data_IF_877263265215
#
_entry.id   IF_877263265215
#
_cell.length_a   1.000
_cell.length_b   1.000
_cell.length_c   1.000
_cell.angle_alpha   90.00
_cell.angle_beta   90.00
_cell.angle_gamma   90.00
#
_symmetry.space_group_name_H-M   'P 1'
#
loop_
_entity.id
_entity.type
_entity.pdbx_description
1 polymer ?
#
# COMPACT_ATOMS: atom_id res chain seq x y z
N UNK A 1 69.26 48.15 -34.63
CA UNK A 1 69.64 46.92 -35.28
C UNK A 1 69.75 45.77 -34.68
N UNK A 2 69.09 45.12 -34.00
CA UNK A 2 67.99 44.88 -33.40
C UNK A 2 67.71 44.44 -31.68
N UNK A 3 66.78 44.63 -31.43
CA UNK A 3 66.21 43.83 -30.23
C UNK A 3 65.04 42.87 -30.61
N UNK A 4 65.01 41.52 -30.19
CA UNK A 4 63.66 40.78 -29.72
C UNK A 4 64.06 39.49 -29.37
N UNK A 5 64.57 39.28 -27.91
CA UNK A 5 64.05 38.22 -27.20
C UNK A 5 62.59 38.02 -26.77
N UNK A 6 61.86 37.10 -27.60
CA UNK A 6 60.65 36.75 -27.68
C UNK A 6 60.55 35.40 -26.29
N UNK A 7 59.92 36.16 -25.16
CA UNK A 7 59.54 35.16 -24.42
C UNK A 7 58.21 35.45 -24.44
N UNK A 8 57.72 34.10 -24.61
CA UNK A 8 56.06 33.81 -24.53
C UNK A 8 56.32 33.45 -23.45
N UNK A 9 54.82 34.09 -22.74
CA UNK A 9 54.62 33.37 -21.75
C UNK A 9 53.16 32.74 -22.20
N UNK A 10 53.41 31.49 -22.42
CA UNK A 10 52.68 30.37 -21.79
C UNK A 10 51.83 30.47 -20.72
N UNK A 11 50.71 31.48 -20.18
CA UNK A 11 50.51 31.71 -19.48
C UNK A 11 49.88 30.32 -18.91
N UNK A 12 50.31 29.74 -17.90
CA UNK A 12 49.33 28.71 -17.39
C UNK A 12 47.77 28.88 -17.24
N UNK A 13 46.98 28.80 -17.28
CA UNK A 13 45.40 28.35 -17.55
C UNK A 13 45.01 28.17 -16.26
N UNK A 14 44.71 29.21 -15.15
CA UNK A 14 44.48 28.94 -13.70
C UNK A 14 42.67 28.91 -14.24
N UNK A 15 42.45 28.17 -13.85
CA UNK A 15 40.76 28.26 -13.94
C UNK A 15 40.49 28.09 -12.31
N UNK A 16 40.63 29.49 -12.19
CA UNK A 16 40.07 30.03 -10.78
C UNK A 16 38.16 29.51 -10.80
N UNK A 17 38.19 28.92 -9.63
CA UNK A 17 36.30 28.60 -9.48
C UNK A 17 35.64 30.29 -9.44
N UNK A 18 34.80 30.27 -10.28
CA UNK A 18 33.79 31.35 -10.29
C UNK A 18 32.97 31.59 -8.95
N UNK A 19 32.38 32.59 -8.47
CA UNK A 19 31.69 32.19 -7.08
C UNK A 19 30.52 32.15 -7.89
N UNK A 20 29.73 32.38 -9.22
CA UNK A 20 28.70 31.94 -9.94
C UNK A 20 28.72 30.53 -10.02
N UNK A 21 29.91 30.14 -9.71
CA UNK A 21 29.74 28.39 -10.33
C UNK A 21 29.94 27.84 -8.84
N UNK A 22 29.95 28.04 -7.85
CA UNK A 22 29.59 27.42 -6.53
C UNK A 22 28.29 28.05 -6.21
N UNK A 23 27.58 29.16 -6.48
CA UNK A 23 26.17 29.50 -5.89
C UNK A 23 25.93 28.05 -7.19
N UNK A 24 25.56 27.70 -8.48
CA UNK A 24 25.32 27.22 -9.00
C UNK A 24 25.06 25.83 -8.50
N UNK A 25 26.44 25.24 -8.09
CA UNK A 25 26.63 24.06 -7.32
C UNK A 25 25.87 24.19 -6.11
N UNK A 26 25.83 25.03 -5.42
CA UNK A 26 25.02 24.55 -4.22
C UNK A 26 23.32 24.82 -4.38
N UNK A 27 22.82 25.56 -4.97
CA UNK A 27 21.79 25.65 -5.61
C UNK A 27 21.03 24.29 -5.79
N UNK A 28 22.32 23.49 -6.54
CA UNK A 28 21.65 22.28 -7.49
C UNK A 28 21.64 21.50 -6.38
N UNK A 29 22.40 21.23 -5.42
CA UNK A 29 22.60 20.42 -4.44
C UNK A 29 21.46 20.98 -3.52
N UNK A 30 21.03 21.75 -3.07
CA UNK A 30 19.64 22.12 -2.12
C UNK A 30 18.13 21.40 -3.28
N UNK A 31 18.30 21.73 -4.54
CA UNK A 31 17.29 21.16 -5.70
C UNK A 31 16.90 19.64 -5.20
N UNK A 32 18.51 18.89 -5.05
CA UNK A 32 18.26 17.85 -4.94
C UNK A 32 18.08 17.01 -4.14
N UNK A 33 18.32 17.43 -2.62
CA UNK A 33 17.91 17.44 -1.40
C UNK A 33 16.70 17.27 -1.40
N UNK A 34 16.16 18.57 -1.90
CA UNK A 34 14.21 18.83 -1.94
C UNK A 34 13.42 17.66 -2.29
N UNK A 35 14.20 17.09 -4.02
CA UNK A 35 13.87 16.36 -4.59
C UNK A 35 13.67 14.68 -3.68
N UNK A 36 14.74 14.41 -3.03
CA UNK A 36 14.89 13.09 -2.42
C UNK A 36 14.24 13.36 -1.37
N UNK A 37 14.02 14.49 -0.32
CA UNK A 37 13.36 14.55 0.76
C UNK A 37 11.62 14.53 0.77
N UNK A 38 10.84 14.92 -0.54
CA UNK A 38 9.68 14.72 -1.27
C UNK A 38 9.54 13.68 -1.84
N UNK A 39 9.85 13.12 -2.37
CA UNK A 39 10.27 11.39 -2.46
C UNK A 39 10.08 10.31 -1.75
N UNK A 40 11.04 10.67 -0.57
CA UNK A 40 11.37 9.65 0.87
C UNK A 40 10.10 10.13 1.33
N UNK A 41 9.32 11.09 1.38
CA UNK A 41 7.99 11.32 2.51
C UNK A 41 6.70 10.38 1.49
N UNK A 42 6.45 11.13 0.29
CA UNK A 42 6.01 10.06 -0.59
C UNK A 42 5.77 8.82 -0.49
N UNK A 43 7.15 8.03 -0.48
CA UNK A 43 7.09 6.67 -0.07
C UNK A 43 6.15 6.03 0.81
N UNK A 44 6.87 6.78 1.81
CA UNK A 44 6.36 6.24 2.95
C UNK A 44 5.20 6.13 3.39
N UNK A 45 4.42 7.35 2.69
CA UNK A 45 3.12 7.26 2.46
C UNK A 45 2.35 6.29 2.06
N UNK A 46 2.61 5.61 0.57
CA UNK A 46 2.39 4.82 0.08
C UNK A 46 2.78 3.66 0.54
N UNK A 47 3.59 3.09 1.17
CA UNK A 47 4.22 1.92 1.41
C UNK A 47 3.45 1.82 3.13
N UNK A 48 2.80 2.80 3.95
CA UNK A 48 1.98 2.58 4.84
C UNK A 48 0.30 2.23 4.39
N UNK A 49 -0.21 2.56 3.04
CA UNK A 49 -1.62 2.37 2.50
C UNK A 49 -1.42 1.10 2.06
N UNK A 50 -0.11 0.94 1.34
CA UNK A 50 -0.19 -0.33 0.53
C UNK A 50 -0.05 -1.90 2.26
N UNK A 51 0.15 -1.63 3.02
CA UNK A 51 0.69 -2.30 4.37
C UNK A 51 -1.14 -2.62 4.95
N UNK A 52 -1.38 -1.09 4.85
CA UNK A 52 -2.64 -1.53 5.31
C UNK A 52 -3.67 -2.26 4.79
N UNK A 53 -4.17 -1.91 3.02
CA UNK A 53 -4.55 -3.07 2.52
C UNK A 53 -4.13 -4.43 2.46
N UNK A 54 -3.42 -4.89 2.66
CA UNK A 54 -2.57 -5.95 2.51
C UNK A 54 -2.66 -6.51 3.67
N UNK A 55 -3.32 -6.20 5.20
CA UNK A 55 -3.50 -6.46 6.29
C UNK A 55 -4.92 -6.52 6.14
N UNK A 56 -5.93 -5.90 5.73
CA UNK A 56 -7.23 -6.08 5.14
C UNK A 56 -7.32 -7.48 4.04
N UNK A 57 -6.48 -7.43 3.39
CA UNK A 57 -6.85 -8.45 2.18
C UNK A 57 -6.67 -9.77 3.12
N UNK A 58 -5.54 -10.09 4.19
CA UNK A 58 -4.99 -11.31 4.86
C UNK A 58 -6.03 -11.75 5.61
N UNK A 59 -6.73 -10.52 6.21
CA UNK A 59 -7.59 -10.87 7.41
C UNK A 59 -8.87 -11.67 7.02
N UNK A 60 -9.48 -10.63 5.83
CA UNK A 60 -10.43 -11.29 4.65
C UNK A 60 -10.17 -12.90 4.68
N UNK A 61 -9.13 -13.30 4.26
CA UNK A 61 -8.72 -14.41 3.29
C UNK A 61 -8.70 -15.59 4.48
N UNK A 62 -8.59 -15.19 5.62
CA UNK A 62 -8.37 -16.23 6.67
C UNK A 62 -9.87 -16.28 7.31
N UNK A 63 -10.52 -15.25 7.64
CA UNK A 63 -11.53 -15.01 7.81
C UNK A 63 -12.53 -15.96 6.99
N UNK A 64 -12.35 -15.82 5.24
CA UNK A 64 -13.39 -16.35 4.18
C UNK A 64 -12.93 -18.37 4.54
N UNK A 65 -11.40 -18.56 4.65
CA UNK A 65 -11.31 -19.85 4.93
C UNK A 65 -12.03 -20.34 6.00
N UNK A 66 -11.87 -19.95 7.44
CA UNK A 66 -12.40 -20.07 8.60
C UNK A 66 -14.13 -20.40 8.56
N UNK A 67 -14.74 -19.33 7.89
CA UNK A 67 -16.07 -19.59 7.68
C UNK A 67 -16.09 -20.95 6.34
N UNK A 68 -15.31 -20.65 5.33
CA UNK A 68 -15.61 -21.57 4.19
C UNK A 68 -15.48 -23.15 5.35
N UNK A 69 -15.00 -23.39 6.07
CA UNK A 69 -14.09 -24.92 6.58
C UNK A 69 -15.94 -24.90 7.93
N UNK A 70 -16.46 -24.20 8.15
CA UNK A 70 -17.94 -23.97 9.24
C UNK A 70 -18.95 -23.63 8.40
N UNK A 71 -19.18 -24.89 7.04
CA UNK A 71 -20.49 -24.43 6.63
C UNK A 71 -21.71 -24.73 7.45
N UNK A 72 -21.47 -26.27 8.06
CA UNK A 72 -22.73 -26.33 8.70
C UNK A 72 -23.46 -25.87 9.84
N UNK A 73 -22.33 -24.85 10.09
CA UNK A 73 -22.88 -23.98 11.44
C UNK A 73 -22.89 -22.51 10.59
N UNK A 74 -22.99 -21.80 9.87
CA UNK A 74 -23.56 -21.15 9.16
C UNK A 74 -24.83 -20.73 8.42
N UNK A 75 -25.73 -21.82 8.34
CA UNK A 75 -26.91 -22.50 7.91
C UNK A 75 -28.04 -21.56 9.12
N UNK A 76 -27.72 -21.46 9.98
CA UNK A 76 -27.88 -20.52 11.24
C UNK A 76 -28.03 -18.85 10.67
N UNK A 77 -27.26 -18.86 9.64
CA UNK A 77 -27.07 -16.89 9.78
C UNK A 77 -27.73 -16.80 8.48
N UNK A 78 -28.38 -17.76 7.20
CA UNK A 78 -28.76 -17.57 6.23
C UNK A 78 -29.75 -16.64 6.45
N UNK A 79 -29.64 -15.42 5.48
CA UNK A 79 -30.98 -14.26 5.76
C UNK A 79 -31.26 -13.62 7.50
N UNK A 80 -30.11 -13.95 8.27
CA UNK A 80 -30.28 -13.09 9.38
C UNK A 80 -29.49 -11.05 9.12
N UNK A 81 -29.25 -11.12 7.77
CA UNK A 81 -28.59 -10.00 7.34
C UNK A 81 -27.23 -10.07 7.78
N UNK A 82 -26.38 -8.62 7.74
CA UNK A 82 -24.98 -8.40 8.65
C UNK A 82 -24.53 -9.23 10.65
N UNK A 83 -23.62 -10.05 10.07
CA UNK A 83 -23.22 -10.58 11.28
C UNK A 83 -21.61 -10.07 11.08
N UNK A 84 -21.36 -10.05 12.68
CA UNK A 84 -20.00 -9.86 12.87
C UNK A 84 -19.09 -11.00 13.10
N UNK A 85 -17.86 -11.21 12.18
CA UNK A 85 -17.27 -12.33 12.68
C UNK A 85 -16.55 -12.67 13.95
N UNK A 86 -16.95 -13.41 14.57
CA UNK A 86 -16.02 -13.66 15.95
C UNK A 86 -15.09 -15.03 16.25
N UNK A 87 -14.43 -15.56 14.60
CA UNK A 87 -13.98 -16.70 14.84
C UNK A 87 -12.71 -17.03 15.23
N UNK A 88 -12.02 -17.68 15.33
CA UNK A 88 -11.05 -18.33 15.38
C UNK A 88 -9.52 -17.74 15.37
N UNK A 89 -10.17 -17.35 13.98
CA UNK A 89 -8.84 -16.49 13.20
C UNK A 89 -8.53 -15.06 13.45
N UNK A 90 -7.07 -14.73 14.63
CA UNK A 90 -7.06 -13.24 14.72
C UNK A 90 -7.15 -12.48 13.86
N UNK A 91 -8.18 -11.05 13.53
CA UNK A 91 -7.95 -10.43 13.11
C UNK A 91 -7.12 -9.47 13.45
N UNK A 92 -6.68 -8.49 13.21
CA UNK A 92 -5.73 -7.40 13.24
C UNK A 92 -6.19 -5.73 13.47
N UNK A 93 -5.67 -5.67 14.53
CA UNK A 93 -6.60 -4.78 16.07
C UNK A 93 -7.23 -3.41 15.24
N UNK A 94 -8.33 -3.27 15.51
CA UNK A 94 -8.82 -2.26 14.66
C UNK A 94 -9.62 -2.02 13.78
N UNK A 95 -9.34 -3.86 12.92
CA UNK A 95 -10.13 -4.36 11.56
C UNK A 95 -11.36 -4.91 12.28
N UNK A 96 -12.40 -4.81 11.59
CA UNK A 96 -13.55 -5.85 11.85
C UNK A 96 -13.92 -6.89 10.70
N UNK A 97 -14.05 -7.44 11.15
CA UNK A 97 -14.55 -8.72 9.64
C UNK A 97 -16.51 -8.41 9.95
N UNK A 98 -17.08 -9.10 8.97
CA UNK A 98 -18.15 -8.79 8.77
C UNK A 98 -18.69 -9.57 7.44
N UNK A 99 -19.69 -10.39 7.72
CA UNK A 99 -20.28 -11.27 6.72
C UNK A 99 -21.96 -11.38 6.59
N UNK A 100 -22.11 -11.37 5.63
CA UNK A 100 -23.89 -11.52 5.06
C UNK A 100 -23.55 -12.64 4.07
N UNK A 101 -24.82 -13.95 4.21
CA UNK A 101 -24.97 -15.04 3.79
C UNK A 101 -26.55 -15.20 3.53
N UNK A 102 -26.28 -16.32 2.08
CA UNK A 102 -27.66 -15.26 1.28
C UNK A 102 -28.13 -17.15 0.73
N UNK A 103 -29.29 -17.38 0.54
CA UNK A 103 -29.51 -18.50 -0.09
C UNK A 103 -29.62 -18.19 -1.62
N UNK A 104 -28.85 -18.59 -2.71
CA UNK A 104 -29.52 -18.64 -4.02
C UNK A 104 -30.52 -19.23 -4.12
N UNK A 105 -31.02 -20.58 -3.74
CA UNK A 105 -32.02 -21.75 -4.22
C UNK A 105 -31.57 -22.61 -5.08
N UNK A 106 -30.29 -22.28 -5.68
CA UNK A 106 -29.73 -23.19 -6.48
C UNK A 106 -28.57 -24.56 -5.46
N UNK A 107 -29.02 -24.63 -4.23
CA UNK A 107 -27.83 -25.34 -3.63
C UNK A 107 -26.84 -24.64 -3.08
N UNK A 108 -26.60 -23.65 -3.49
CA UNK A 108 -25.37 -22.50 -3.36
C UNK A 108 -25.48 -21.70 -2.40
N UNK A 109 -24.83 -21.20 -1.76
CA UNK A 109 -25.05 -19.94 -0.38
C UNK A 109 -24.00 -18.91 -1.10
N UNK A 110 -24.46 -17.60 -1.09
CA UNK A 110 -23.77 -16.82 -1.32
C UNK A 110 -23.44 -15.76 0.07
N UNK A 111 -21.82 -16.35 0.30
CA UNK A 111 -21.17 -15.47 1.07
C UNK A 111 -20.79 -14.14 0.96
N UNK A 112 -20.63 -12.98 1.86
CA UNK A 112 -20.36 -11.99 1.00
C UNK A 112 -19.59 -11.14 2.48
N UNK A 113 -18.28 -11.03 2.00
CA UNK A 113 -17.50 -10.57 3.21
C UNK A 113 -17.05 -9.25 3.33
N UNK A 114 -17.09 -8.26 3.96
CA UNK A 114 -16.77 -6.67 4.22
C UNK A 114 -15.43 -6.80 5.47
N UNK A 115 -14.33 -6.46 5.07
CA UNK A 115 -13.42 -5.74 5.92
C UNK A 115 -14.05 -4.65 6.40
N UNK A 116 -14.16 -4.10 7.48
CA UNK A 116 -14.14 -2.08 7.85
C UNK A 116 -13.27 -2.25 8.76
N UNK A 117 -12.72 -0.96 8.96
CA UNK A 117 -11.27 -0.83 9.52
C UNK A 117 -12.39 1.12 9.96
N UNK A 118 -12.97 1.59 11.10
CA UNK A 118 -13.05 2.90 11.28
C UNK A 118 -14.14 3.18 10.61
N UNK A 119 -14.80 2.62 10.12
CA UNK A 119 -16.28 2.91 9.72
C UNK A 119 -16.63 2.88 8.28
N UNK A 120 -14.93 3.13 7.52
CA UNK A 120 -14.80 2.68 6.22
C UNK A 120 -14.58 0.75 5.76
N UNK A 121 -15.01 0.91 4.43
CA UNK A 121 -14.88 -0.62 3.69
C UNK A 121 -13.39 -0.75 3.13
N UNK A 122 -12.55 -1.48 4.04
CA UNK A 122 -10.89 -1.59 3.33
C UNK A 122 -11.02 -2.87 2.05
N UNK A 123 -11.86 -3.78 2.40
CA UNK A 123 -11.78 -4.99 1.38
C UNK A 123 -12.86 -5.64 1.31
N UNK A 124 -14.02 -6.00 0.10
CA UNK A 124 -15.19 -6.71 0.01
C UNK A 124 -15.08 -7.94 -1.01
N UNK A 125 -15.29 -8.91 -0.46
CA UNK A 125 -15.34 -10.33 -1.68
C UNK A 125 -16.61 -11.09 -1.14
N UNK A 126 -16.88 -11.67 -2.15
CA UNK A 126 -18.17 -12.62 -2.43
C UNK A 126 -17.77 -14.00 -2.77
N UNK A 127 -18.20 -14.95 -1.42
CA UNK A 127 -17.55 -16.32 -2.23
C UNK A 127 -19.06 -17.02 -1.99
N UNK A 128 -18.81 -18.14 -3.10
CA UNK A 128 -19.98 -18.91 -3.67
C UNK A 128 -19.36 -20.18 -2.65
N UNK A 129 -20.13 -21.07 -1.82
CA UNK A 129 -20.13 -22.02 -0.53
C UNK A 129 -20.95 -23.34 -1.22
N UNK A 130 -20.74 -24.24 -1.38
CA UNK A 130 -22.12 -25.37 -1.84
C UNK A 130 -22.44 -25.64 -0.80
N UNK A 131 -23.90 -26.44 -0.78
CA UNK A 131 -24.66 -26.70 0.09
C UNK A 131 -24.63 -27.88 0.89
N UNK A 132 -24.00 -28.02 2.13
CA UNK A 132 -23.87 -29.10 2.80
C UNK A 132 -24.63 -29.80 2.59
N UNK A 133 -24.85 -31.27 2.12
CA UNK A 133 -26.30 -32.68 1.30
C UNK A 133 -26.61 -32.13 0.02
N UNK A 134 -25.92 -31.11 -1.17
CA UNK A 134 -25.91 -31.51 -2.23
C UNK A 134 -25.50 -32.84 -2.47
#
# INVERSE_FOLDING_TARGET
MGPRMALDPTVSGDSGFSLVEIMVVVVLLGLVALLVYVGARGAVRIGETGKRKAEAVAAMKAAAEDLSGKIPDLAWSIGTGECDYTGAVSVPLGYEVKYTLSDTGLGIWRLELRVVRGGDTMASDVLLLETPGS
#
